data_IF_781932552350
#
_entry.id   IF_781932552350
#
_cell.length_a   1.000
_cell.length_b   1.000
_cell.length_c   1.000
_cell.angle_alpha   90.00
_cell.angle_beta   90.00
_cell.angle_gamma   90.00
#
_symmetry.space_group_name_H-M   'P 1'
#
loop_
_entity.id
_entity.type
_entity.pdbx_description
1 polymer ?
#
# COMPACT_ATOMS: atom_id res chain seq x y z
N UNK A 1 2.73 -2.43 51.04
CA UNK A 1 2.18 -0.62 50.79
C UNK A 1 2.48 -0.75 49.80
N UNK A 2 1.74 1.12 49.54
CA UNK A 2 2.15 1.95 47.84
C UNK A 2 3.41 2.31 47.42
N UNK A 3 4.30 2.46 48.46
CA UNK A 3 5.34 2.22 48.13
C UNK A 3 6.20 1.16 47.66
N UNK A 4 5.90 0.43 48.21
CA UNK A 4 6.47 -0.46 47.91
C UNK A 4 6.03 -1.31 46.37
N UNK A 5 4.67 -1.33 46.16
CA UNK A 5 4.12 -1.86 44.84
C UNK A 5 4.74 -0.78 43.44
N UNK A 6 4.89 0.39 43.90
CA UNK A 6 4.98 1.64 43.26
C UNK A 6 6.60 0.54 42.87
N UNK A 7 7.64 0.98 43.74
CA UNK A 7 8.71 0.24 43.67
C UNK A 7 8.98 -0.84 42.76
N UNK A 8 8.03 -1.72 42.94
CA UNK A 8 7.94 -3.13 42.20
C UNK A 8 7.85 -3.03 41.08
N UNK A 9 6.70 -1.86 40.51
CA UNK A 9 6.57 -1.77 38.77
C UNK A 9 7.64 -1.02 38.38
N UNK A 10 8.10 -0.05 38.96
CA UNK A 10 8.74 0.81 38.36
C UNK A 10 10.37 -0.16 37.88
N UNK A 11 10.94 -0.98 38.94
CA UNK A 11 12.18 -1.89 39.34
C UNK A 11 11.70 -3.03 38.23
N UNK A 12 10.63 -3.83 38.23
CA UNK A 12 10.52 -5.50 37.58
C UNK A 12 9.45 -6.00 37.03
N UNK A 13 8.37 -4.28 37.14
CA UNK A 13 7.36 -4.71 35.58
C UNK A 13 7.67 -4.12 34.52
N UNK A 14 8.47 -2.83 34.60
CA UNK A 14 8.75 -1.74 33.66
C UNK A 14 9.31 -1.75 32.68
N UNK A 15 10.53 -2.82 32.87
CA UNK A 15 11.54 -3.17 32.04
C UNK A 15 11.05 -4.31 31.65
N UNK A 16 10.22 -5.32 31.84
CA UNK A 16 10.00 -5.99 31.75
C UNK A 16 8.97 -5.71 29.89
N UNK A 17 8.35 -4.90 29.53
CA UNK A 17 7.40 -4.65 28.73
C UNK A 17 8.13 -3.30 28.05
N UNK A 18 8.77 -1.92 28.66
CA UNK A 18 9.26 -1.10 28.05
C UNK A 18 10.94 -1.23 28.12
N UNK A 19 11.88 -1.82 28.84
CA UNK A 19 13.13 -2.60 28.77
C UNK A 19 12.96 -3.62 27.69
N UNK A 20 14.04 -4.13 27.89
CA UNK A 20 14.55 -5.43 26.89
C UNK A 20 13.94 -6.87 27.19
N UNK A 21 13.05 -6.86 28.29
CA UNK A 21 12.23 -7.66 28.64
C UNK A 21 11.34 -8.14 27.66
N UNK A 22 10.95 -6.92 26.39
CA UNK A 22 10.05 -7.23 25.53
C UNK A 22 10.15 -8.00 24.49
N UNK A 23 11.41 -7.90 23.61
CA UNK A 23 11.93 -8.89 22.92
C UNK A 23 12.23 -10.31 23.37
N UNK A 24 12.41 -10.33 24.52
CA UNK A 24 12.63 -11.47 25.16
C UNK A 24 11.84 -12.13 25.62
N UNK A 25 10.30 -11.53 25.85
CA UNK A 25 9.80 -12.35 26.63
C UNK A 25 7.44 -12.64 25.50
N UNK A 26 7.52 -11.09 25.11
CA UNK A 26 6.67 -10.82 24.84
C UNK A 26 6.48 -10.78 23.08
N UNK A 27 7.10 -9.85 22.89
CA UNK A 27 7.61 -9.75 20.71
C UNK A 27 8.39 -10.16 20.51
N UNK A 28 8.40 -11.31 19.17
CA UNK A 28 9.40 -11.71 18.55
C UNK A 28 9.11 -10.21 17.29
N UNK A 29 8.59 -9.29 17.04
CA UNK A 29 8.59 -8.55 15.83
C UNK A 29 9.40 -7.99 15.65
N UNK A 30 9.91 -7.38 14.77
CA UNK A 30 10.76 -6.68 14.08
C UNK A 30 10.53 -4.83 14.51
N UNK A 31 11.90 -4.16 14.59
CA UNK A 31 11.86 -2.90 14.58
C UNK A 31 11.53 -2.42 13.37
N UNK A 32 12.60 -3.04 12.26
CA UNK A 32 12.12 -3.15 11.19
C UNK A 32 10.73 -3.06 9.84
N UNK A 33 10.48 -1.61 9.60
CA UNK A 33 9.04 -1.70 8.99
C UNK A 33 9.29 -1.44 7.60
N UNK A 34 8.26 -2.29 7.27
CA UNK A 34 8.30 -2.55 5.45
C UNK A 34 7.94 -1.07 4.64
N UNK A 35 9.33 -1.00 3.53
CA UNK A 35 9.71 0.36 3.04
C UNK A 35 8.80 -0.08 2.11
N UNK A 36 7.92 1.03 1.01
CA UNK A 36 7.37 0.55 -0.05
C UNK A 36 7.83 1.76 -1.23
N UNK A 37 7.97 1.41 -2.43
CA UNK A 37 8.24 2.73 -3.17
C UNK A 37 6.91 3.11 -4.13
N UNK A 38 6.03 3.50 -3.91
CA UNK A 38 4.94 4.21 -4.34
C UNK A 38 4.81 5.06 -5.34
N UNK A 39 5.97 5.92 -5.58
CA UNK A 39 6.13 6.77 -7.34
C UNK A 39 7.68 6.29 -7.87
N UNK A 40 8.26 7.06 -8.93
CA UNK A 40 9.46 6.88 -9.34
C UNK A 40 10.61 6.71 -8.11
N UNK A 41 10.33 8.28 -7.38
CA UNK A 41 11.24 9.38 -6.60
C UNK A 41 10.40 9.11 -5.21
N UNK A 42 9.47 8.37 -4.91
CA UNK A 42 8.66 8.46 -3.38
C UNK A 42 9.01 6.79 -2.93
N UNK A 43 9.41 6.94 -1.28
CA UNK A 43 9.14 5.57 -0.61
C UNK A 43 8.21 6.19 0.85
N UNK A 44 7.53 5.27 1.40
CA UNK A 44 6.77 5.40 2.46
C UNK A 44 7.13 4.21 3.22
N UNK A 45 6.62 4.33 4.40
CA UNK A 45 7.03 3.02 5.54
C UNK A 45 5.56 2.98 5.52
N UNK A 46 4.93 1.35 5.64
CA UNK A 46 3.17 1.09 4.90
C UNK A 46 3.36 -0.26 5.83
N UNK A 47 4.63 -0.43 6.87
CA UNK A 47 3.86 -1.37 8.01
C UNK A 47 3.86 -0.44 9.60
N UNK A 48 3.89 -1.13 10.57
CA UNK A 48 3.80 -0.69 11.79
C UNK A 48 4.11 -1.72 12.56
N UNK A 49 4.87 -1.81 13.92
CA UNK A 49 5.39 -3.02 14.25
C UNK A 49 4.24 -3.11 15.48
N UNK A 50 4.67 -4.02 16.67
CA UNK A 50 3.79 -5.09 17.64
C UNK A 50 4.76 -4.04 18.69
N UNK A 51 6.14 -3.58 18.38
CA UNK A 51 7.19 -2.63 19.13
C UNK A 51 6.71 -1.48 19.60
N UNK A 52 5.54 -1.01 19.00
CA UNK A 52 5.20 0.50 19.27
C UNK A 52 5.09 0.65 21.01
N UNK A 53 5.25 1.83 21.21
CA UNK A 53 5.31 2.22 22.59
C UNK A 53 3.91 2.41 23.04
N UNK A 54 2.92 2.30 22.73
CA UNK A 54 1.45 2.75 22.89
C UNK A 54 0.66 1.34 23.39
N UNK A 55 1.38 -0.02 22.50
CA UNK A 55 1.43 -1.17 22.58
C UNK A 55 1.97 -1.73 23.39
N UNK A 56 2.90 -1.70 23.88
CA UNK A 56 3.76 -2.14 25.27
C UNK A 56 3.34 -1.41 26.12
N UNK A 57 2.93 -0.50 26.72
CA UNK A 57 1.93 0.14 27.53
C UNK A 57 0.90 -0.33 27.90
N UNK A 58 0.21 -0.54 27.03
CA UNK A 58 -1.56 -1.71 27.04
C UNK A 58 -0.74 -2.78 27.49
N UNK A 59 -0.26 -3.30 26.95
CA UNK A 59 0.31 -4.59 27.20
C UNK A 59 0.53 -5.06 29.20
N UNK A 60 1.31 -3.85 28.84
CA UNK A 60 1.86 -3.85 30.80
C UNK A 60 0.48 -3.29 31.43
N UNK A 61 -0.24 -2.16 31.60
CA UNK A 61 -1.59 -2.19 32.22
C UNK A 61 -1.91 -3.34 32.09
N UNK A 62 -2.15 -4.52 31.35
CA UNK A 62 -3.29 -5.38 31.35
C UNK A 62 -2.50 -6.44 31.93
N UNK A 63 -1.81 -6.69 32.31
CA UNK A 63 -0.34 -7.71 32.75
C UNK A 63 -0.37 -7.23 34.19
N UNK A 64 -0.50 -5.98 34.37
CA UNK A 64 -0.62 -5.44 35.69
C UNK A 64 -1.71 -5.88 36.23
N UNK A 65 -3.21 -5.59 35.57
CA UNK A 65 -4.65 -5.70 36.23
C UNK A 65 -4.41 -7.29 36.63
N UNK A 66 -4.14 -7.67 35.44
CA UNK A 66 -4.43 -9.27 35.57
C UNK A 66 -3.78 -10.19 36.74
N UNK A 67 -2.43 -9.72 37.13
CA UNK A 67 -1.57 -10.58 38.11
C UNK A 67 -1.66 -9.78 38.94
N UNK A 68 -1.03 -8.31 39.38
CA UNK A 68 -1.21 -7.84 40.50
C UNK A 68 -2.57 -7.77 41.48
N UNK A 69 -3.51 -7.54 40.46
CA UNK A 69 -4.88 -7.37 41.45
C UNK A 69 -5.49 -8.87 42.29
N UNK A 70 -5.34 -9.59 41.74
CA UNK A 70 -5.76 -10.77 42.03
C UNK A 70 -4.96 -11.21 43.61
N UNK A 71 -3.65 -10.64 43.39
CA UNK A 71 -2.85 -10.93 44.75
C UNK A 71 -3.33 -10.50 45.91
N UNK A 72 -3.01 -11.05 47.34
CA UNK A 72 -2.89 -10.79 48.45
C UNK A 72 -2.23 -10.03 49.26
N UNK A 73 -2.60 -8.58 48.67
CA UNK A 73 -1.75 -7.28 48.80
C UNK A 73 -2.61 -6.05 49.31
N UNK A 74 -2.11 -4.97 49.72
CA UNK A 74 -2.97 -4.32 50.93
C UNK A 74 -3.49 -3.37 49.70
N UNK A 75 -5.03 -2.67 50.21
CA UNK A 75 -5.78 -1.65 49.76
C UNK A 75 -4.93 -0.56 49.25
N UNK A 76 -3.75 -0.11 49.75
CA UNK A 76 -3.50 0.65 49.39
C UNK A 76 -2.56 0.61 48.21
N UNK A 77 -1.72 -0.68 48.11
CA UNK A 77 -1.09 -1.12 46.74
C UNK A 77 -1.97 -1.48 45.67
N UNK A 78 -3.27 -2.30 45.69
CA UNK A 78 -4.11 -2.32 45.20
C UNK A 78 -4.68 -1.27 44.46
N UNK A 79 -4.58 0.36 45.01
CA UNK A 79 -5.17 1.94 44.23
C UNK A 79 -4.11 1.97 43.71
N UNK A 80 -2.67 1.78 43.93
CA UNK A 80 -1.28 2.21 43.17
C UNK A 80 -1.18 1.55 42.06
N UNK A 81 -1.61 0.17 41.68
CA UNK A 81 -1.91 -0.31 40.35
C UNK A 81 -2.73 -0.56 39.73
N UNK A 82 -3.77 0.32 40.08
CA UNK A 82 -5.29 0.49 39.39
C UNK A 82 -4.80 2.33 38.75
N UNK A 83 -4.37 2.92 39.58
CA UNK A 83 -3.85 4.91 39.00
C UNK A 83 -3.14 4.62 37.95
N UNK A 84 -1.64 3.32 38.31
CA UNK A 84 -0.64 3.49 37.53
C UNK A 84 -1.29 2.81 35.86
N UNK A 85 -2.45 1.72 36.14
CA UNK A 85 -2.53 1.24 35.06
C UNK A 85 -3.39 2.24 34.21
N UNK A 86 -4.00 2.96 34.80
CA UNK A 86 -5.03 4.14 33.92
C UNK A 86 -4.02 5.10 33.10
N UNK A 87 -2.98 5.68 34.14
CA UNK A 87 -1.78 6.43 33.51
C UNK A 87 -1.74 5.48 32.09
N UNK A 88 -1.26 4.11 32.12
CA UNK A 88 -0.50 3.53 31.29
C UNK A 88 -1.37 3.90 30.17
N UNK A 89 -2.83 2.82 30.32
CA UNK A 89 -3.85 3.17 29.40
C UNK A 89 -4.44 4.31 28.82
N UNK A 90 -4.04 5.34 29.46
CA UNK A 90 -4.25 6.38 28.75
C UNK A 90 -3.38 7.09 27.95
N UNK A 91 -1.93 6.72 28.39
CA UNK A 91 -0.50 7.08 27.38
C UNK A 91 -0.22 6.28 26.30
N UNK A 92 -0.80 4.99 26.71
CA UNK A 92 -1.09 3.89 25.10
C UNK A 92 -2.35 4.14 24.47
N UNK A 93 -3.63 4.74 24.39
CA UNK A 93 -4.75 5.33 23.21
C UNK A 93 -3.50 5.98 23.12
N UNK A 94 -3.59 7.57 23.55
CA UNK A 94 -2.32 8.37 23.15
C UNK A 94 -1.15 8.18 21.85
N UNK A 95 -0.46 6.76 22.55
CA UNK A 95 0.44 6.61 21.47
C UNK A 95 -0.37 5.74 20.07
N UNK A 96 -1.30 5.17 20.60
CA UNK A 96 -1.75 3.98 19.20
C UNK A 96 -2.76 5.48 18.11
N UNK A 97 -3.25 6.31 18.69
CA UNK A 97 -3.90 7.20 18.34
C UNK A 97 -2.72 8.16 17.09
N UNK A 98 -1.65 8.32 17.70
CA UNK A 98 -0.51 8.82 17.05
C UNK A 98 -0.47 7.85 15.52
N UNK A 99 0.12 6.74 16.10
CA UNK A 99 0.37 5.79 15.35
C UNK A 99 -0.55 5.73 14.20
N UNK A 100 -1.99 5.77 14.35
CA UNK A 100 -3.11 5.29 13.37
C UNK A 100 -3.14 6.85 12.17
N UNK A 101 -2.47 8.21 12.63
CA UNK A 101 -2.49 9.33 12.14
C UNK A 101 -1.90 8.94 11.05
N UNK A 102 -0.65 8.76 11.49
CA UNK A 102 1.34 8.62 10.51
C UNK A 102 0.43 7.24 9.36
N UNK A 103 -0.34 6.17 10.14
CA UNK A 103 -0.87 5.08 9.51
C UNK A 103 -1.47 5.75 8.15
N UNK A 104 -2.83 6.48 8.84
CA UNK A 104 -3.97 7.35 7.85
C UNK A 104 -3.41 8.00 6.39
N UNK A 105 -2.21 9.13 7.01
CA UNK A 105 -1.16 9.86 6.50
C UNK A 105 -0.62 9.06 5.21
N UNK A 106 0.16 8.05 5.28
CA UNK A 106 1.21 7.09 4.64
C UNK A 106 -0.32 6.57 3.36
N UNK A 107 -1.37 6.00 3.66
CA UNK A 107 -2.56 5.45 3.03
C UNK A 107 -3.18 6.49 2.17
N UNK A 108 -2.90 7.64 2.86
CA UNK A 108 -3.67 8.92 1.60
C UNK A 108 -2.02 9.29 0.95
N UNK A 109 -1.10 9.25 0.79
CA UNK A 109 0.16 9.00 0.08
C UNK A 109 0.00 8.18 -1.16
N UNK A 110 0.07 7.05 -0.70
CA UNK A 110 -0.68 5.83 -1.27
C UNK A 110 -1.46 6.06 -2.58
N UNK A 111 -2.31 6.15 -1.92
CA UNK A 111 -3.88 6.21 -2.57
C UNK A 111 -3.13 7.87 -3.85
N UNK A 112 -3.16 8.57 -3.39
CA UNK A 112 -2.56 10.18 -4.33
C UNK A 112 -2.00 9.67 -5.24
N UNK A 113 -0.30 8.83 -5.29
CA UNK A 113 0.16 7.99 -6.17
C UNK A 113 -0.57 7.24 -7.04
N UNK A 114 -1.48 6.53 -6.68
CA UNK A 114 -1.92 5.27 -7.63
C UNK A 114 -3.05 6.26 -7.84
N UNK A 115 -3.67 7.59 -8.22
CA UNK A 115 -4.55 8.05 -8.54
C UNK A 115 -3.53 9.06 -10.13
N UNK A 116 -2.52 9.47 -9.48
CA UNK A 116 -1.64 10.41 -10.35
C UNK A 116 -0.92 9.18 -11.09
N UNK A 117 -0.11 7.94 -10.88
CA UNK A 117 -0.06 6.72 -11.62
C UNK A 117 -1.31 6.09 -13.15
N UNK A 118 -2.50 5.99 -12.38
CA UNK A 118 -3.39 5.95 -13.28
C UNK A 118 -3.78 7.22 -14.28
N UNK A 119 -4.03 8.23 -14.08
CA UNK A 119 -4.05 9.34 -14.80
C UNK A 119 -2.84 9.05 -15.94
N UNK A 120 -1.33 9.56 -15.48
CA UNK A 120 -0.62 8.99 -16.39
C UNK A 120 -0.48 7.71 -17.49
N UNK A 121 -1.24 6.44 -17.04
CA UNK A 121 -1.59 5.63 -17.45
C UNK A 121 -2.90 6.07 -18.80
N UNK A 122 -4.13 6.47 -18.18
CA UNK A 122 -4.76 7.20 -19.32
C UNK A 122 -4.12 8.30 -20.04
N UNK A 123 -3.24 8.82 -19.74
CA UNK A 123 -2.33 9.85 -20.92
C UNK A 123 -1.64 9.14 -22.20
N UNK A 124 -1.03 8.20 -21.43
CA UNK A 124 -0.30 7.06 -22.13
C UNK A 124 -0.99 6.22 -23.60
N UNK A 125 -2.61 5.94 -22.72
CA UNK A 125 -2.95 4.79 -23.42
C UNK A 125 -3.76 6.26 -24.62
N UNK A 126 -4.28 7.15 -24.56
CA UNK A 126 -4.77 8.14 -25.56
C UNK A 126 -3.70 8.26 -26.28
N UNK A 127 -2.26 8.97 -26.00
CA UNK A 127 -0.94 9.05 -26.85
C UNK A 127 -0.88 7.80 -27.99
N UNK A 128 -0.66 6.69 -27.36
CA UNK A 128 -0.85 5.53 -28.07
C UNK A 128 -1.48 5.20 -29.33
N UNK A 129 -3.43 5.47 -29.18
CA UNK A 129 -4.06 5.29 -29.63
C UNK A 129 -4.16 6.66 -30.71
N UNK A 130 -3.15 7.98 -30.41
CA UNK A 130 -3.03 9.40 -30.78
C UNK A 130 -2.26 8.96 -32.14
N UNK A 131 -1.36 7.67 -32.05
CA UNK A 131 0.16 7.61 -32.98
C UNK A 131 -0.40 6.39 -33.79
N UNK A 132 -1.08 5.58 -33.30
CA UNK A 132 -0.98 4.29 -33.68
C UNK A 132 -2.22 4.02 -34.26
N UNK A 133 -3.67 4.78 -33.53
CA UNK A 133 -4.84 4.53 -33.93
C UNK A 133 -4.93 5.09 -35.87
N UNK A 134 -5.59 4.27 -36.32
CA UNK A 134 -6.13 4.61 -37.68
C UNK A 134 -7.58 4.65 -37.51
N UNK A 135 -8.34 5.86 -38.04
CA UNK A 135 -9.53 5.99 -38.85
C UNK A 135 -9.80 4.79 -39.83
N UNK A 136 -10.82 4.01 -39.06
CA UNK A 136 -11.51 3.15 -40.18
C UNK A 136 -12.27 3.63 -40.94
N UNK A 137 -12.43 4.73 -41.43
CA UNK A 137 -13.46 5.53 -42.37
C UNK A 137 -12.11 5.99 -43.40
N UNK A 138 -10.75 6.46 -42.91
CA UNK A 138 -10.31 7.08 -43.70
C UNK A 138 -9.69 5.31 -44.72
N UNK A 139 -9.31 4.43 -43.43
CA UNK A 139 -8.55 3.01 -44.01
C UNK A 139 -9.80 2.58 -45.12
N UNK A 140 -10.89 2.59 -44.79
CA UNK A 140 -11.91 1.99 -45.64
C UNK A 140 -11.91 2.42 -46.78
N UNK A 141 -11.73 3.82 -47.25
CA UNK A 141 -11.45 4.61 -48.21
C UNK A 141 -10.35 4.41 -49.04
N UNK A 142 -9.50 4.71 -48.44
CA UNK A 142 -7.98 4.02 -49.05
C UNK A 142 -7.91 2.78 -49.56
N UNK A 143 -8.23 1.65 -48.81
CA UNK A 143 -8.81 -0.04 -49.01
C UNK A 143 -10.06 -0.01 -50.73
N UNK A 144 -10.57 1.23 -50.39
CA UNK A 144 -11.24 1.02 -51.74
C UNK A 144 -10.92 1.26 -52.58
N UNK A 145 -10.74 2.64 -53.18
CA UNK A 145 -9.27 3.24 -53.63
C UNK A 145 -8.14 1.85 -54.30
N UNK A 146 -7.77 1.63 -53.28
CA UNK A 146 -6.53 0.48 -53.78
C UNK A 146 -7.07 -0.87 -54.68
N UNK A 147 -8.35 -0.99 -54.20
CA UNK A 147 -9.24 -2.62 -55.05
C UNK A 147 -9.65 -1.65 -56.30
N UNK A 148 -9.94 -0.60 -56.05
CA UNK A 148 -10.16 -0.01 -57.91
C UNK A 148 -8.96 0.25 -58.63
N UNK A 149 -8.01 0.42 -58.25
CA UNK A 149 -6.53 0.32 -58.96
C UNK A 149 -6.49 -0.54 -59.27
N UNK A 150 -6.27 -1.93 -58.48
CA UNK A 150 -6.09 -3.44 -59.34
C UNK A 150 -7.32 -4.07 -59.89
N UNK A 151 -8.33 -3.69 -59.79
CA UNK A 151 -9.41 -3.84 -60.96
C UNK A 151 -9.04 -3.24 -62.09
N UNK A 152 -9.10 -1.99 -62.13
CA UNK A 152 -8.13 -1.53 -63.57
C UNK A 152 -7.11 -1.79 -64.17
N UNK A 153 -6.19 -2.13 -62.87
CA UNK A 153 -4.92 -3.00 -63.61
C UNK A 153 -5.04 -4.34 -64.39
N UNK A 154 -6.33 -5.07 -63.36
CA UNK A 154 -6.63 -6.46 -64.21
C UNK A 154 -7.53 -6.27 -65.90
N UNK A 155 -8.21 -5.51 -65.90
CA UNK A 155 -8.76 -5.29 -66.46
C UNK A 155 -8.17 -4.41 -68.17
N UNK A 156 -6.92 -3.62 -67.92
CA UNK A 156 -6.20 -3.39 -68.81
C UNK A 156 -5.25 -4.40 -69.14
N UNK A 157 -4.94 -5.22 -68.35
CA UNK A 157 -3.88 -6.59 -68.27
C UNK A 157 -5.13 -7.69 -68.91
N UNK A 158 -6.36 -7.34 -69.37
CA UNK A 158 -6.43 -8.48 -70.30
C UNK A 158 -7.06 -8.17 -71.59
N UNK A 159 -6.81 -7.05 -71.69
CA UNK A 159 -7.36 -5.97 -72.68
C UNK A 159 -5.85 -6.45 -73.78
N UNK A 160 -5.10 -5.86 -72.85
CA UNK A 160 -3.53 -6.39 -73.81
C UNK A 160 -3.26 -7.55 -74.10
N UNK A 161 -3.89 -8.45 -73.21
CA UNK A 161 -3.82 -9.80 -73.83
C UNK A 161 -4.91 -10.28 -74.67
N UNK A 162 -6.07 -9.81 -74.87
CA UNK A 162 -6.88 -9.98 -76.12
C UNK A 162 -6.07 -9.10 -77.39
N UNK A 163 -5.38 -7.97 -77.31
CA UNK A 163 -4.61 -7.24 -78.15
C UNK A 163 -3.46 -8.47 -78.56
N UNK A 164 -2.54 -9.02 -77.72
CA UNK A 164 -1.95 -10.15 -78.36
C UNK A 164 -1.89 -11.17 -78.85
N UNK A 165 -3.49 -11.86 -78.84
CA UNK A 165 -4.38 -12.90 -79.17
C UNK A 165 -4.69 -12.23 -80.78
N UNK A 166 -5.37 -11.41 -81.29
CA UNK A 166 -5.64 -10.99 -81.81
C UNK A 166 -4.52 -10.67 -83.28
N UNK A 167 -3.28 -9.93 -82.49
CA UNK A 167 -1.87 -10.14 -83.36
C UNK A 167 -1.50 -11.09 -84.20
N UNK A 168 -1.94 -12.42 -83.36
CA UNK A 168 -1.17 -13.88 -83.68
C UNK A 168 -2.48 -14.36 -84.78
N UNK A 169 -3.27 -14.14 -84.87
CA UNK A 169 -4.69 -14.63 -85.18
C UNK A 169 -4.59 -14.01 -86.99
N UNK A 170 -3.90 -13.16 -87.61
CA UNK A 170 -3.94 -12.82 -88.72
C UNK A 170 -2.61 -12.84 -89.09
#
# INVERSE_FOLDING_TARGET
TAAQMDDFITSSVEPQFLGSGWQGTWSNATDEQITSRIALNETTQTSVSANEDGIRKLAMAAAMVANLFSGNISDAAKNTVVSRAQTLVGEAIGGIVQLRSEVGLTQKRVSDASDRMKTQVDLFEKHIIDLEGVDPAEAATRVADLTQHIETSFALTARLQQLSLLNYLT
#
